data_IF_412681684311
#
_entry.id   IF_412681684311
#
_cell.length_a   1.000
_cell.length_b   1.000
_cell.length_c   1.000
_cell.angle_alpha   90.00
_cell.angle_beta   90.00
_cell.angle_gamma   90.00
#
_symmetry.space_group_name_H-M   'P 1'
#
loop_
_entity.id
_entity.type
_entity.pdbx_description
1 polymer ?
#
# COMPACT_ATOMS: atom_id res chain seq x y z
N UNK A 1 17.04 -1.66 1.45
CA UNK A 1 15.32 -1.93 1.45
C UNK A 1 14.94 -0.67 1.38
N UNK A 2 13.01 -0.99 1.84
CA UNK A 2 12.58 0.21 1.75
C UNK A 2 11.60 -0.31 3.05
N UNK A 3 11.35 0.24 4.12
CA UNK A 3 10.34 -0.15 5.44
C UNK A 3 9.30 0.40 4.77
N UNK A 4 8.13 -0.09 5.15
CA UNK A 4 6.44 0.56 5.61
C UNK A 4 6.85 1.96 6.44
N UNK A 5 6.03 2.11 5.37
CA UNK A 5 5.62 3.86 6.15
C UNK A 5 7.37 5.28 6.64
N UNK A 6 8.34 4.22 6.52
CA UNK A 6 9.29 4.57 6.55
C UNK A 6 10.40 5.09 4.53
N UNK A 7 11.27 5.64 4.92
CA UNK A 7 12.20 5.65 3.60
C UNK A 7 12.94 5.15 3.61
N UNK A 8 14.04 4.81 1.76
CA UNK A 8 15.28 4.43 1.91
C UNK A 8 16.45 4.70 3.09
N UNK A 9 17.64 4.26 3.11
CA UNK A 9 18.35 4.89 4.34
C UNK A 9 19.33 5.79 3.90
N UNK A 10 19.94 6.08 1.88
CA UNK A 10 20.49 6.51 1.27
C UNK A 10 19.60 7.29 -0.15
N UNK A 11 19.90 8.44 -0.57
CA UNK A 11 19.37 8.48 -1.58
C UNK A 11 20.08 7.90 -2.84
N UNK A 12 21.29 7.70 -2.87
CA UNK A 12 22.27 6.98 -3.75
C UNK A 12 22.12 5.63 -4.00
N UNK A 13 21.56 4.77 -3.16
CA UNK A 13 21.06 3.48 -3.25
C UNK A 13 19.81 3.89 -3.95
N UNK A 14 18.95 4.44 -3.73
CA UNK A 14 17.24 4.35 -4.30
C UNK A 14 17.50 5.14 -5.84
N UNK A 15 18.98 6.02 -6.02
CA UNK A 15 19.16 6.59 -7.30
C UNK A 15 19.64 5.22 -8.01
N UNK A 16 20.49 4.40 -7.54
CA UNK A 16 21.07 3.16 -8.49
C UNK A 16 20.06 2.24 -8.77
N UNK A 17 19.07 1.95 -7.48
CA UNK A 17 17.59 1.24 -8.19
C UNK A 17 16.85 1.90 -9.64
N UNK A 18 16.89 2.96 -9.29
CA UNK A 18 15.90 4.11 -10.06
C UNK A 18 16.97 3.19 -11.82
N UNK A 19 18.19 3.81 -11.61
CA UNK A 19 19.17 3.93 -12.93
C UNK A 19 18.92 2.06 -13.38
N UNK A 20 18.79 1.31 -12.68
CA UNK A 20 18.56 -0.23 -12.95
C UNK A 20 17.15 -0.67 -13.68
N UNK A 21 16.43 -0.06 -13.22
CA UNK A 21 15.15 -0.08 -13.57
C UNK A 21 14.53 0.66 -15.06
N UNK A 22 15.46 1.56 -15.24
CA UNK A 22 15.61 2.31 -16.69
C UNK A 22 16.09 1.69 -17.84
N UNK A 23 17.66 1.09 -17.53
CA UNK A 23 18.68 0.11 -17.98
C UNK A 23 17.67 -0.86 -18.07
N UNK A 24 16.81 -1.76 -18.00
CA UNK A 24 16.04 -2.96 -18.28
C UNK A 24 14.90 -2.44 -19.48
N UNK A 25 14.89 -1.15 -19.82
CA UNK A 25 13.88 -0.60 -20.87
C UNK A 25 12.40 -0.90 -20.05
N UNK A 26 12.31 -0.37 -18.89
CA UNK A 26 11.20 -0.97 -18.63
C UNK A 26 10.30 0.29 -18.16
N UNK A 27 10.97 1.31 -18.32
CA UNK A 27 10.30 2.92 -18.31
C UNK A 27 10.49 3.37 -19.68
N UNK A 28 11.02 2.57 -20.71
CA UNK A 28 10.66 2.87 -21.75
C UNK A 28 9.56 3.18 -23.13
N UNK A 29 9.40 4.04 -23.65
CA UNK A 29 8.16 4.98 -24.36
C UNK A 29 7.53 3.55 -25.17
N UNK A 30 8.45 2.76 -25.72
CA UNK A 30 8.02 1.61 -26.81
C UNK A 30 6.98 0.45 -26.35
N UNK A 31 7.61 0.30 -25.00
CA UNK A 31 6.87 -1.04 -24.05
C UNK A 31 5.35 -0.53 -23.70
N UNK A 32 5.10 1.33 -23.50
CA UNK A 32 3.91 1.11 -22.47
C UNK A 32 3.79 1.57 -21.51
N UNK A 33 2.97 2.25 -20.60
CA UNK A 33 3.11 2.60 -19.09
C UNK A 33 3.64 1.32 -18.11
N UNK A 34 4.83 1.44 -17.07
CA UNK A 34 5.12 0.82 -16.40
C UNK A 34 3.88 0.73 -15.09
N UNK A 35 4.23 -0.57 -14.48
CA UNK A 35 2.84 -0.96 -13.49
C UNK A 35 4.45 -0.82 -12.24
N UNK A 36 4.05 0.77 -11.50
CA UNK A 36 4.64 0.48 -10.39
C UNK A 36 3.42 0.37 -8.90
N UNK A 37 3.94 -0.29 -8.03
CA UNK A 37 3.49 -0.32 -6.67
C UNK A 37 3.68 -0.95 -5.43
N UNK A 38 2.91 -0.70 -4.49
CA UNK A 38 3.52 -0.89 -3.39
C UNK A 38 2.31 -1.84 -2.37
N UNK A 39 2.09 -0.98 -1.60
CA UNK A 39 0.57 -2.05 -0.83
C UNK A 39 -0.59 -1.05 -1.30
N UNK A 40 -1.09 -0.15 -0.63
CA UNK A 40 -1.88 0.78 -1.57
C UNK A 40 -1.95 1.82 -2.64
N UNK A 41 -0.44 1.35 -3.12
CA UNK A 41 0.40 2.34 -4.45
C UNK A 41 -0.16 3.92 -4.69
N UNK A 42 0.08 4.44 -3.40
CA UNK A 42 0.40 5.63 -3.10
C UNK A 42 1.93 6.04 -2.51
N UNK A 43 2.02 6.05 -1.43
CA UNK A 43 3.57 6.46 -0.36
C UNK A 43 4.61 6.06 -1.47
N UNK A 44 4.87 4.85 -1.26
CA UNK A 44 6.68 4.75 -1.96
C UNK A 44 6.60 4.73 -3.41
N UNK A 45 5.18 4.35 -3.78
CA UNK A 45 4.96 4.33 -5.26
C UNK A 45 5.04 5.73 -5.91
N UNK A 46 4.57 6.46 -5.51
CA UNK A 46 4.25 8.00 -5.27
C UNK A 46 5.59 8.88 -5.59
N UNK A 47 6.55 8.38 -4.27
CA UNK A 47 8.22 8.81 -4.29
C UNK A 47 8.65 7.96 -4.97
N UNK A 48 9.01 7.23 -5.95
CA UNK A 48 9.37 6.69 -7.22
C UNK A 48 8.99 7.54 -8.25
N UNK A 49 7.83 7.42 -8.87
CA UNK A 49 7.28 8.45 -9.87
C UNK A 49 7.69 9.43 -10.01
N UNK A 50 7.28 10.62 -8.65
CA UNK A 50 7.73 11.65 -8.51
C UNK A 50 9.66 12.15 -8.86
N UNK A 51 10.14 11.48 -8.11
CA UNK A 51 11.69 11.20 -8.57
C UNK A 51 12.00 11.39 -9.75
N UNK A 52 11.60 9.46 -9.76
CA UNK A 52 11.92 9.73 -12.05
C UNK A 52 11.47 10.75 -13.03
N UNK A 53 10.15 11.14 -12.17
CA UNK A 53 9.60 12.50 -13.39
C UNK A 53 10.55 13.67 -13.40
N UNK A 54 10.96 14.03 -12.05
CA UNK A 54 11.51 15.40 -11.68
C UNK A 54 12.97 15.29 -12.29
N UNK A 55 13.80 14.18 -12.51
CA UNK A 55 14.92 13.73 -12.93
C UNK A 55 15.18 13.74 -14.34
N UNK A 56 13.83 13.59 -15.35
CA UNK A 56 13.95 13.34 -16.28
C UNK A 56 12.97 14.77 -17.34
N UNK A 57 12.82 15.13 -16.71
CA UNK A 57 12.14 16.96 -16.31
C UNK A 57 13.65 18.03 -16.02
N UNK A 58 14.29 17.80 -15.32
CA UNK A 58 15.69 18.30 -15.37
C UNK A 58 16.74 18.10 -16.00
N UNK A 59 17.02 16.94 -16.34
CA UNK A 59 17.56 16.44 -17.53
C UNK A 59 17.12 17.05 -18.69
N UNK A 60 15.70 17.44 -19.30
CA UNK A 60 15.40 17.77 -20.70
C UNK A 60 15.52 19.07 -20.42
N UNK A 61 15.22 19.84 -19.62
CA UNK A 61 14.67 21.26 -19.64
C UNK A 61 15.21 22.11 -18.43
N UNK A 62 16.43 21.68 -17.87
CA UNK A 62 17.60 22.44 -16.33
C UNK A 62 16.58 22.42 -15.46
N UNK A 63 17.19 22.88 -14.53
CA UNK A 63 16.84 22.18 -13.13
C UNK A 63 16.06 23.26 -12.72
N UNK A 64 15.90 24.96 -13.29
CA UNK A 64 15.40 26.11 -13.00
C UNK A 64 13.77 25.78 -13.36
N UNK A 65 13.61 24.78 -14.25
CA UNK A 65 12.22 24.50 -14.80
C UNK A 65 11.63 23.70 -13.97
N UNK A 66 12.03 22.99 -12.86
CA UNK A 66 11.07 21.86 -12.69
C UNK A 66 10.84 22.32 -10.93
N UNK A 67 9.85 22.66 -10.88
CA UNK A 67 8.89 22.65 -9.51
C UNK A 67 8.42 21.23 -9.06
N UNK A 68 9.02 20.75 -8.15
CA UNK A 68 8.71 19.31 -7.40
C UNK A 68 7.36 19.17 -6.46
N UNK A 69 7.32 20.19 -6.12
CA UNK A 69 5.59 20.69 -5.67
C UNK A 69 4.55 20.63 -6.39
N UNK A 70 4.24 21.55 -7.60
CA UNK A 70 3.59 21.64 -8.51
C UNK A 70 3.30 20.13 -9.60
N UNK A 71 4.65 19.64 -9.88
CA UNK A 71 4.81 18.35 -10.40
C UNK A 71 3.65 16.72 -9.66
N UNK A 72 4.35 17.05 -8.39
CA UNK A 72 3.56 16.34 -7.63
C UNK A 72 2.17 16.79 -7.22
N UNK A 73 1.68 17.85 -7.21
CA UNK A 73 0.27 18.34 -7.63
C UNK A 73 -0.29 17.81 -8.51
N UNK A 74 -0.08 17.97 -9.75
CA UNK A 74 -0.49 17.69 -10.81
C UNK A 74 -0.70 15.70 -11.17
N UNK A 75 0.76 15.04 -10.72
CA UNK A 75 0.58 13.31 -10.47
C UNK A 75 -0.57 13.24 -9.65
N UNK A 76 -1.33 14.46 -8.67
CA UNK A 76 -1.86 14.05 -7.88
C UNK A 76 -3.75 13.76 -8.00
N UNK A 77 -3.97 14.55 -9.48
CA UNK A 77 -4.62 14.82 -10.14
C UNK A 77 -5.05 13.03 -10.85
N UNK A 78 -4.41 12.32 -11.19
CA UNK A 78 -3.88 11.31 -11.71
C UNK A 78 -4.41 10.28 -11.20
N UNK A 79 -3.68 10.16 -9.56
CA UNK A 79 -3.83 9.34 -8.18
C UNK A 79 -3.81 9.96 -7.27
N UNK A 80 -4.92 9.93 -6.24
CA UNK A 80 -5.01 10.51 -4.93
C UNK A 80 -3.85 10.29 -3.99
N UNK A 81 -3.37 11.11 -3.00
CA UNK A 81 -2.72 10.28 -2.09
C UNK A 81 -1.15 10.52 -2.17
N UNK A 82 -0.45 10.45 -3.33
CA UNK A 82 0.31 9.96 -3.88
C UNK A 82 1.53 10.86 -2.68
N UNK A 83 2.92 10.10 -2.22
CA UNK A 83 3.42 10.29 -0.82
C UNK A 83 2.70 10.56 0.27
N UNK A 84 2.54 10.02 1.18
CA UNK A 84 2.09 10.35 2.95
C UNK A 84 2.33 10.40 3.57
N UNK A 85 4.06 10.40 3.81
CA UNK A 85 4.55 11.04 4.82
C UNK A 85 5.21 12.39 4.60
N UNK A 86 5.70 13.19 5.33
CA UNK A 86 6.68 14.74 5.16
C UNK A 86 7.87 13.98 5.10
N UNK A 87 8.56 12.74 5.30
CA UNK A 87 9.71 12.25 5.25
C UNK A 87 10.03 11.75 3.80
N UNK A 88 8.89 11.14 3.58
CA UNK A 88 8.47 10.60 1.97
C UNK A 88 8.91 11.71 1.09
N UNK A 89 8.10 12.99 1.33
CA UNK A 89 8.54 14.14 0.84
C UNK A 89 9.98 14.58 0.71
N UNK A 90 10.45 14.40 1.56
CA UNK A 90 11.93 15.32 2.07
C UNK A 90 12.83 14.74 1.68
N UNK A 91 12.42 13.00 1.68
CA UNK A 91 13.06 12.35 0.69
C UNK A 91 13.56 12.08 -0.40
N UNK A 92 12.27 12.63 -1.28
CA UNK A 92 12.24 12.90 -2.71
C UNK A 92 12.68 14.21 -2.98
N UNK A 93 12.67 15.04 -2.54
CA UNK A 93 13.94 16.08 -2.42
C UNK A 93 15.48 16.02 -1.93
N UNK A 94 15.81 15.33 -1.40
CA UNK A 94 16.89 14.67 -1.23
C UNK A 94 17.43 13.98 -2.48
N UNK A 95 16.53 12.90 -3.02
CA UNK A 95 16.96 11.99 -4.34
C UNK A 95 17.23 13.00 -5.59
N UNK A 96 16.24 13.83 -5.37
CA UNK A 96 16.52 14.81 -6.53
C UNK A 96 17.66 15.42 -6.58
N UNK A 97 17.65 16.09 -5.65
CA UNK A 97 19.27 16.67 -5.17
C UNK A 97 20.42 15.97 -5.43
N UNK A 98 20.77 14.85 -4.77
CA UNK A 98 21.34 14.19 -5.15
C UNK A 98 21.42 13.41 -6.20
N UNK A 99 20.30 12.64 -6.87
CA UNK A 99 20.91 12.56 -8.62
C UNK A 99 21.25 13.79 -9.73
N UNK A 100 20.66 15.11 -9.21
CA UNK A 100 21.45 16.22 -9.71
C UNK A 100 22.89 16.43 -9.54
N UNK A 101 23.37 16.11 -8.42
CA UNK A 101 24.94 15.90 -8.15
C UNK A 101 25.63 15.11 -9.19
N UNK A 102 25.26 13.87 -9.01
CA UNK A 102 26.02 12.49 -9.39
C UNK A 102 26.02 12.26 -10.86
N UNK A 103 24.90 12.95 -11.59
CA UNK A 103 24.85 12.24 -13.06
C UNK A 103 24.22 11.15 -12.83
N UNK A 104 22.90 10.94 -12.45
CA UNK A 104 22.34 9.79 -11.91
C UNK A 104 22.10 8.81 -13.03
N UNK A 105 21.90 8.64 -14.15
CA UNK A 105 21.62 8.10 -15.01
C UNK A 105 23.05 7.03 -15.92
N UNK A 106 24.42 7.91 -15.19
CA UNK A 106 25.70 7.00 -15.25
C UNK A 106 26.45 6.66 -14.03
N UNK A 107 25.34 6.54 -13.00
CA UNK A 107 25.69 6.20 -11.42
C UNK A 107 25.81 4.16 -11.71
N UNK A 108 27.10 3.74 -11.43
CA UNK A 108 27.16 2.49 -11.27
C UNK A 108 27.48 1.50 -9.97
N UNK A 109 27.26 0.23 -10.03
CA UNK A 109 27.57 -0.56 -8.69
C UNK A 109 28.64 -0.13 -7.74
N UNK A 110 29.45 0.08 -8.27
CA UNK A 110 31.01 0.44 -7.92
C UNK A 110 31.33 1.63 -7.20
N UNK A 111 30.03 2.03 -7.44
CA UNK A 111 30.67 3.96 -7.22
C UNK A 111 30.81 3.94 -5.38
N UNK A 112 31.22 4.95 -4.86
CA UNK A 112 31.14 4.91 -3.14
C UNK A 112 29.76 5.20 -3.08
N UNK A 113 29.38 4.29 -1.82
CA UNK A 113 27.95 5.05 -1.47
C UNK A 113 28.07 6.40 -0.12
N UNK A 114 27.80 7.46 -1.03
CA UNK A 114 28.03 7.79 -0.03
C UNK A 114 26.84 8.26 1.48
N UNK A 115 27.62 7.54 2.37
CA UNK A 115 26.78 7.51 3.57
C UNK A 115 26.42 9.20 4.31
N UNK A 116 25.50 9.80 4.10
CA UNK A 116 25.15 11.34 4.44
C UNK A 116 24.86 11.39 6.10
N UNK A 117 26.82 11.73 6.77
CA UNK A 117 26.64 12.08 8.15
C UNK A 117 26.41 13.41 8.60
N UNK A 118 26.09 14.16 7.65
CA UNK A 118 25.65 15.50 7.91
C UNK A 118 24.50 16.09 7.64
N UNK A 119 23.56 15.59 7.35
CA UNK A 119 21.95 16.11 7.14
C UNK A 119 20.86 15.98 8.32
N UNK A 120 21.59 15.53 9.03
CA UNK A 120 20.83 15.23 10.28
C UNK A 120 20.54 16.27 11.54
N UNK A 121 21.59 17.40 11.28
CA UNK A 121 22.00 18.77 11.30
C UNK A 121 20.71 19.99 11.80
N UNK A 122 19.57 19.27 11.30
CA UNK A 122 18.31 19.80 11.28
C UNK A 122 17.34 19.43 11.53
N UNK A 123 17.29 17.98 12.84
CA UNK A 123 16.36 17.48 13.21
C UNK A 123 15.98 18.44 14.18
N UNK A 124 14.95 19.65 13.93
CA UNK A 124 14.39 20.18 14.85
C UNK A 124 13.32 19.02 15.48
N UNK A 125 13.45 19.01 17.21
CA UNK A 125 12.70 18.43 17.57
C UNK A 125 11.06 18.88 17.77
N UNK A 126 10.39 19.04 16.45
CA UNK A 126 9.21 18.31 16.82
C UNK A 126 7.99 17.38 17.64
N UNK A 127 8.53 17.91 18.68
CA UNK A 127 7.58 17.24 19.92
C UNK A 127 5.92 17.31 19.61
N UNK A 128 5.41 17.67 18.30
CA UNK A 128 4.45 17.37 18.35
C UNK A 128 3.31 16.01 18.41
N UNK A 129 2.80 15.06 18.97
CA UNK A 129 2.16 13.86 18.89
C UNK A 129 1.76 13.91 17.71
N UNK A 130 2.07 12.81 17.05
CA UNK A 130 1.62 12.25 15.24
C UNK A 130 -0.27 11.90 15.75
N UNK A 131 -0.87 12.63 15.76
CA UNK A 131 -2.69 12.37 15.83
C UNK A 131 -2.22 11.42 14.24
N UNK A 132 -3.20 10.39 14.47
CA UNK A 132 -3.05 9.72 13.44
C UNK A 132 -4.10 10.28 12.14
N UNK A 133 -3.63 10.16 10.71
CA UNK A 133 -4.52 10.67 10.15
C UNK A 133 -5.89 10.24 10.04
N UNK A 134 -6.53 11.05 9.45
CA UNK A 134 -7.87 11.18 9.98
C UNK A 134 -8.42 9.73 8.70
N UNK A 135 -9.46 8.82 9.47
CA UNK A 135 -10.08 7.62 8.82
C UNK A 135 -10.61 8.05 7.72
N UNK A 136 -10.69 7.33 6.56
CA UNK A 136 -11.52 7.68 5.64
C UNK A 136 -13.09 7.75 5.45
N UNK A 137 -14.04 8.75 5.82
CA UNK A 137 -15.30 9.28 5.62
C UNK A 137 -15.96 8.06 6.15
N UNK A 138 -16.85 7.05 6.44
CA UNK A 138 -17.84 6.07 6.39
C UNK A 138 -18.54 5.77 5.52
N UNK A 139 -18.29 4.23 4.41
CA UNK A 139 -18.87 4.17 3.37
C UNK A 139 -20.24 3.77 3.83
N UNK A 140 -20.99 4.58 3.78
CA UNK A 140 -22.75 4.27 4.24
C UNK A 140 -23.11 5.65 4.73
N UNK A 141 -23.56 6.35 4.48
CA UNK A 141 -25.09 6.30 3.55
C UNK A 141 -25.53 6.26 2.01
N UNK A 142 -25.55 5.32 1.04
CA UNK A 142 -26.44 5.55 0.05
C UNK A 142 -27.71 4.62 0.05
N UNK A 143 -28.39 4.76 0.76
CA UNK A 143 -29.87 4.03 1.27
C UNK A 143 -30.46 4.77 2.38
N UNK A 144 -31.17 5.82 2.07
CA UNK A 144 -32.30 6.63 3.02
C UNK A 144 -33.18 5.75 3.41
N UNK A 145 -33.28 4.97 4.69
CA UNK A 145 -34.51 4.39 4.81
C UNK A 145 -35.41 5.48 6.03
N UNK A 146 -36.06 5.92 4.48
CA UNK A 146 -37.53 6.57 4.99
C UNK A 146 -38.86 5.69 5.78
N UNK A 147 -38.80 5.85 7.04
CA UNK A 147 -39.34 4.86 7.90
C UNK A 147 -41.02 5.48 7.15
N UNK A 148 -41.78 4.93 6.52
CA UNK A 148 -42.87 4.70 5.93
C UNK A 148 -43.50 3.32 6.15
N UNK A 149 -44.86 3.05 6.35
CA UNK A 149 -45.43 1.59 6.93
C UNK A 149 -45.14 0.64 5.50
N UNK A 150 -45.30 -0.93 6.26
CA UNK A 150 -45.41 -2.25 5.37
C UNK A 150 -46.59 -2.17 4.66
N UNK A 151 -46.31 -2.51 3.57
CA UNK A 151 -46.90 -3.50 3.01
C UNK A 151 -46.11 -4.80 2.54
N UNK A 152 -46.97 -5.67 3.04
CA UNK A 152 -46.88 -6.96 2.05
C UNK A 152 -45.55 -7.88 1.39
N UNK A 153 -44.62 -8.50 1.61
CA UNK A 153 -44.03 -9.39 0.50
C UNK A 153 -44.73 -10.18 0.05
N UNK A 154 -45.22 -9.86 -0.42
CA UNK A 154 -46.31 -10.89 -2.02
C UNK A 154 -46.22 -10.87 -3.78
N UNK A 155 -45.17 -10.05 -4.17
CA UNK A 155 -45.03 -10.19 -5.64
C UNK A 155 -44.43 -9.07 -6.03
N UNK A 156 -43.00 -9.52 -5.99
CA UNK A 156 -41.88 -9.32 -7.42
C UNK A 156 -41.18 -10.39 -8.23
N UNK A 157 -41.49 -9.96 -9.20
CA UNK A 157 -41.12 -10.57 -10.50
C UNK A 157 -39.36 -11.32 -10.59
N UNK A 158 -38.81 -12.51 -11.22
CA UNK A 158 -37.91 -13.42 -11.01
C UNK A 158 -36.43 -12.78 -11.87
N UNK A 159 -35.70 -12.12 -11.48
CA UNK A 159 -34.20 -11.73 -11.92
C UNK A 159 -34.21 -12.74 -13.30
N UNK A 160 -33.53 -11.89 -14.56
CA UNK A 160 -33.54 -12.73 -15.89
C UNK A 160 -32.26 -13.70 -15.25
N UNK A 161 -32.20 -14.82 -16.21
CA UNK A 161 -30.61 -15.89 -16.12
C UNK A 161 -29.49 -15.10 -16.93
N UNK A 162 -28.36 -15.49 -16.15
CA UNK A 162 -27.17 -15.27 -16.81
C UNK A 162 -26.48 -15.92 -17.72
N UNK A 163 -26.46 -15.59 -19.05
CA UNK A 163 -25.87 -16.18 -20.43
C UNK A 163 -24.79 -17.47 -19.68
N UNK A 164 -24.71 -18.33 -20.77
CA UNK A 164 -24.08 -19.79 -21.15
C UNK A 164 -22.35 -19.22 -21.47
N UNK A 165 -21.55 -19.35 -20.83
CA UNK A 165 -20.51 -18.98 -21.57
C UNK A 165 -19.80 -20.08 -22.03
N UNK A 166 -19.53 -19.55 -23.56
CA UNK A 166 -18.96 -19.59 -24.46
C UNK A 166 -17.22 -20.31 -24.06
N UNK A 167 -17.06 -21.46 -24.09
CA UNK A 167 -15.55 -22.18 -24.07
C UNK A 167 -15.60 -22.86 -25.94
N UNK A 168 -14.83 -22.13 -26.33
CA UNK A 168 -14.74 -22.37 -28.05
C UNK A 168 -13.77 -23.85 -27.88
N UNK A 169 -13.66 -24.67 -28.91
CA UNK A 169 -13.23 -26.23 -28.88
C UNK A 169 -12.37 -26.36 -29.63
N UNK A 170 -11.12 -27.02 -29.95
CA UNK A 170 -9.86 -27.55 -30.66
C UNK A 170 -9.55 -28.61 -29.64
N UNK A 171 -8.92 -29.57 -29.67
CA UNK A 171 -9.55 -30.90 -30.96
C UNK A 171 -8.69 -32.38 -30.34
N UNK A 172 -9.80 -33.63 -31.40
CA UNK A 172 -8.80 -34.44 -31.28
C UNK A 172 -9.01 -35.96 -30.73
N UNK A 173 -9.91 -37.15 -31.29
CA UNK A 173 -9.85 -38.02 -31.35
C UNK A 173 -9.57 -39.23 -30.82
N UNK A 174 -10.64 -40.26 -30.80
CA UNK A 174 -10.48 -41.88 -30.46
C UNK A 174 -10.96 -42.34 -29.21
N UNK A 175 -10.64 -44.02 -28.93
CA UNK A 175 -12.37 -44.32 -28.78
C UNK A 175 -12.66 -45.26 -27.51
N UNK A 176 -14.05 -45.65 -27.21
CA UNK A 176 -14.29 -46.04 -25.61
C UNK A 176 -14.17 -47.25 -25.77
N UNK A 177 -14.11 -47.77 -23.94
CA UNK A 177 -14.73 -48.88 -23.63
C UNK A 177 -14.67 -48.57 -22.04
N UNK A 178 -15.66 -49.68 -20.98
CA UNK A 178 -16.52 -49.42 -20.63
C UNK A 178 -16.12 -49.59 -18.53
N UNK A 179 -16.64 -49.02 -17.70
CA UNK A 179 -17.13 -49.80 -16.79
C UNK A 179 -16.85 -48.78 -14.88
N UNK A 180 -18.08 -49.02 -14.59
CA UNK A 180 -18.52 -49.14 -13.15
C UNK A 180 -18.10 -47.36 -12.43
N UNK A 181 -19.45 -46.90 -11.98
CA UNK A 181 -19.28 -46.63 -10.25
C UNK A 181 -19.16 -45.54 -10.01
N UNK A 182 -20.53 -45.14 -9.36
CA UNK A 182 -20.91 -44.04 -8.10
C UNK A 182 -20.62 -42.33 -8.75
N UNK A 183 -21.31 -42.41 -9.52
CA UNK A 183 -21.91 -40.94 -9.27
C UNK A 183 -22.33 -39.70 -8.02
N UNK A 184 -21.06 -39.23 -7.39
CA UNK A 184 -21.34 -38.03 -6.60
C UNK A 184 -21.47 -36.84 -7.24
N UNK A 185 -21.99 -36.20 -7.41
CA UNK A 185 -22.50 -34.96 -8.36
C UNK A 185 -21.05 -34.40 -8.24
N UNK A 186 -20.60 -33.73 -8.79
CA UNK A 186 -19.45 -32.52 -8.82
C UNK A 186 -19.63 -30.56 -7.46
N UNK A 187 -20.88 -30.44 -7.92
CA UNK A 187 -21.61 -29.52 -6.79
C UNK A 187 -21.28 -29.84 -5.28
N UNK A 188 -21.91 -30.89 -5.11
CA UNK A 188 -22.03 -31.13 -3.62
C UNK A 188 -20.52 -31.44 -2.99
N UNK A 189 -19.24 -31.48 -3.97
CA UNK A 189 -17.79 -31.32 -3.43
C UNK A 189 -17.34 -30.09 -3.47
N UNK A 190 -17.45 -29.15 -4.28
CA UNK A 190 -17.58 -27.61 -4.53
C UNK A 190 -18.42 -26.96 -3.62
N UNK A 191 -19.19 -26.78 -3.23
CA UNK A 191 -20.14 -26.36 -1.96
C UNK A 191 -19.55 -26.29 -0.67
N UNK A 192 -19.26 -28.05 -0.09
CA UNK A 192 -18.53 -28.02 1.23
C UNK A 192 -17.03 -27.33 0.99
N UNK A 193 -16.27 -27.28 0.28
CA UNK A 193 -15.06 -26.86 0.13
C UNK A 193 -14.97 -25.04 0.14
N UNK A 194 -16.03 -24.97 -0.27
CA UNK A 194 -16.47 -22.80 -0.11
C UNK A 194 -16.72 -23.16 1.27
N UNK A 195 -17.98 -23.41 1.70
CA UNK A 195 -17.82 -23.58 3.75
C UNK A 195 -16.88 -24.24 4.40
N UNK A 196 -16.32 -24.89 4.42
CA UNK A 196 -14.71 -24.96 4.87
C UNK A 196 -14.13 -24.07 5.11
N UNK A 197 -13.86 -23.45 3.64
CA UNK A 197 -12.81 -21.94 3.72
C UNK A 197 -13.35 -20.94 4.46
N UNK A 198 -14.58 -21.08 4.23
CA UNK A 198 -15.31 -19.57 4.85
C UNK A 198 -14.84 -19.83 6.36
N UNK A 199 -15.41 -20.85 6.91
CA UNK A 199 -15.49 -21.32 8.38
C UNK A 199 -14.24 -21.30 8.40
N UNK A 200 -13.30 -21.22 8.01
CA UNK A 200 -11.39 -21.25 8.45
C UNK A 200 -11.15 -20.24 8.20
N UNK A 201 -11.71 -18.79 7.49
CA UNK A 201 -11.52 -17.59 7.89
C UNK A 201 -12.22 -16.82 8.45
N UNK A 202 -13.11 -17.21 9.07
CA UNK A 202 -13.99 -16.38 9.79
C UNK A 202 -13.49 -17.03 11.66
N UNK A 203 -12.60 -18.25 11.60
CA UNK A 203 -12.08 -19.36 13.08
C UNK A 203 -10.55 -17.80 13.13
N UNK A 204 -9.89 -17.55 11.66
CA UNK A 204 -8.70 -16.59 12.30
C UNK A 204 -9.26 -15.57 12.45
N UNK A 205 -10.19 -15.37 11.79
CA UNK A 205 -10.80 -13.58 12.17
C UNK A 205 -10.84 -13.24 13.48
N UNK A 206 -11.46 -14.46 14.03
CA UNK A 206 -11.83 -14.21 15.54
C UNK A 206 -10.84 -14.64 16.52
N UNK A 207 -9.61 -14.96 16.19
CA UNK A 207 -8.23 -15.45 16.99
C UNK A 207 -7.40 -14.56 16.69
N UNK A 208 -7.23 -13.56 15.66
CA UNK A 208 -6.83 -12.43 15.52
C UNK A 208 -7.62 -11.29 16.65
N UNK A 209 -8.78 -11.32 16.52
CA UNK A 209 -9.90 -9.94 17.39
C UNK A 209 -9.34 -10.45 18.70
N UNK A 210 -9.01 -11.88 18.95
CA UNK A 210 -8.37 -12.27 20.62
C UNK A 210 -7.29 -11.55 20.60
N UNK A 211 -6.55 -12.05 19.93
CA UNK A 211 -5.08 -11.64 19.95
C UNK A 211 -4.96 -9.89 19.94
N UNK A 212 -6.31 -9.19 19.45
CA UNK A 212 -5.71 -7.48 19.68
C UNK A 212 -6.30 -7.18 20.80
N UNK A 213 -7.40 -7.78 21.24
CA UNK A 213 -8.21 -8.01 22.70
C UNK A 213 -7.21 -7.67 23.84
N UNK A 214 -6.01 -8.38 23.58
CA UNK A 214 -5.15 -9.29 24.43
C UNK A 214 -3.72 -8.54 24.39
N UNK A 215 -3.77 -7.81 23.53
CA UNK A 215 -2.36 -6.77 23.54
C UNK A 215 -2.76 -5.41 23.70
N UNK A 216 -4.19 -5.26 23.55
CA UNK A 216 -4.83 -3.44 23.85
C UNK A 216 -4.89 -4.02 25.53
N UNK A 217 -5.90 -5.05 25.90
CA UNK A 217 -5.35 -5.19 27.67
C UNK A 217 -4.15 -4.75 28.27
N UNK A 218 -3.12 -5.65 27.93
CA UNK A 218 -1.71 -5.58 28.26
C UNK A 218 -1.14 -4.43 28.41
N UNK A 219 -1.47 -3.45 27.01
CA UNK A 219 -0.89 -2.08 26.76
C UNK A 219 -1.27 -1.55 28.11
N UNK A 220 -3.10 -1.58 28.18
CA UNK A 220 -3.48 -0.63 29.11
C UNK A 220 -3.30 -1.12 30.62
N UNK A 221 -2.85 -2.30 31.18
CA UNK A 221 -2.28 -3.01 32.30
C UNK A 221 -0.60 -2.46 32.08
N UNK A 222 0.06 -2.07 31.17
CA UNK A 222 1.32 -1.57 31.12
C UNK A 222 1.30 0.11 32.06
N UNK A 223 0.36 0.70 31.04
CA UNK A 223 0.23 2.22 30.97
C UNK A 223 -0.17 2.23 32.82
N UNK A 224 -1.37 1.56 33.32
CA UNK A 224 -1.87 1.64 34.34
C UNK A 224 -0.49 1.26 35.97
N UNK A 225 0.10 0.19 35.37
CA UNK A 225 1.81 0.12 36.26
C UNK A 225 2.53 0.96 36.40
N UNK A 226 2.58 1.76 35.38
CA UNK A 226 3.31 3.20 34.90
C UNK A 226 3.06 4.51 35.62
N UNK A 227 1.22 4.38 35.81
CA UNK A 227 0.64 5.19 36.51
C UNK A 227 0.92 4.83 38.00
N UNK A 228 0.67 4.01 38.35
CA UNK A 228 0.65 4.16 39.64
C UNK A 228 1.84 4.09 40.36
N UNK A 229 3.57 3.75 39.72
CA UNK A 229 4.66 3.70 40.12
C UNK A 229 5.17 5.26 40.26
N UNK A 230 4.49 6.27 39.26
CA UNK A 230 4.61 7.83 39.05
C UNK A 230 3.99 8.77 40.46
N UNK A 231 2.95 7.48 41.23
CA UNK A 231 2.47 7.96 42.43
C UNK A 231 2.93 7.57 43.62
N UNK A 232 3.56 6.75 43.53
CA UNK A 232 4.90 6.28 44.69
C UNK A 232 5.93 6.85 44.79
N UNK A 233 6.66 8.18 44.07
CA UNK A 233 7.61 8.41 44.34
C UNK A 233 7.76 9.20 45.31
N UNK A 234 8.29 9.13 46.53
CA UNK A 234 8.60 10.34 47.37
C UNK A 234 9.53 11.33 46.95
N UNK A 235 8.95 12.74 47.02
CA UNK A 235 9.52 13.99 47.38
C UNK A 235 10.44 14.22 47.82
N UNK A 236 12.03 14.52 46.93
CA UNK A 236 13.06 14.07 47.83
C UNK A 236 13.87 14.84 46.88
N UNK A 237 13.87 16.43 46.97
CA UNK A 237 14.90 17.62 45.96
C UNK A 237 14.48 18.69 46.72
N UNK A 238 14.67 18.99 47.88
CA UNK A 238 14.59 20.56 48.61
C UNK A 238 15.40 20.58 49.76
N UNK A 239 16.87 20.42 49.61
CA UNK A 239 17.96 20.84 50.85
C UNK A 239 19.17 21.48 50.01
#
# INVERSE_FOLDING_TARGET
>A
TWPDFGVPQSPTVFLRFLNKVRQSGALAEEVGPAVVHCSAGIGRSGTFCLVDTCLILIKNNGCDAVKVRDVLLDMRRQRMGLIQTTDQLRFSYLAIIEGMKTDWDRINDNDPVIEEEEVNANHIQNNEEEDPPPLPPPRGESLKTNNVGTPDITSLPPLPSEPPSESSSEESSAPPSPGNGITKSPDGVRQRKHEERNAAVSEKLQEMKRKQQQSESWNNFKRGRKKRRRLQAPDQAKQ
#
